data_IF_076760489056
#
_entry.id   IF_076760489056
#
_cell.length_a   1.000
_cell.length_b   1.000
_cell.length_c   1.000
_cell.angle_alpha   90.00
_cell.angle_beta   90.00
_cell.angle_gamma   90.00
#
_symmetry.space_group_name_H-M   'P 1'
#
loop_
_entity.id
_entity.type
_entity.pdbx_description
1 polymer ?
#
# COMPACT_ATOMS: atom_id res chain seq x y z
N UNK A 1 0.73 6.13 15.93
CA UNK A 1 0.33 4.58 17.22
C UNK A 1 0.91 3.81 17.16
N UNK A 2 1.38 2.83 15.73
CA UNK A 2 2.05 1.41 15.96
C UNK A 2 4.08 1.77 15.72
N UNK A 3 4.46 3.27 15.68
CA UNK A 3 5.64 3.55 15.48
C UNK A 3 6.25 3.90 17.28
N UNK A 4 4.79 4.20 17.93
CA UNK A 4 5.27 4.59 19.50
C UNK A 4 4.98 3.22 20.65
N UNK A 5 4.35 2.20 20.17
CA UNK A 5 4.43 1.04 20.86
C UNK A 5 5.87 0.53 20.41
N UNK A 6 5.57 0.43 19.16
CA UNK A 6 7.76 0.46 18.74
C UNK A 6 8.72 0.55 19.46
N UNK A 7 8.95 2.21 19.21
CA UNK A 7 9.59 2.93 20.09
C UNK A 7 10.10 2.91 21.38
N UNK A 8 8.64 2.51 22.06
CA UNK A 8 8.53 2.39 23.51
C UNK A 8 9.02 0.61 23.72
N UNK A 9 9.16 -0.34 23.20
CA UNK A 9 9.85 -1.59 23.87
C UNK A 9 10.74 -1.80 23.26
N UNK A 10 11.31 -1.16 22.23
CA UNK A 10 12.83 -0.69 21.74
C UNK A 10 13.56 0.09 22.90
N UNK A 11 12.80 0.90 23.54
CA UNK A 11 13.54 1.85 24.73
C UNK A 11 13.54 1.17 25.64
N UNK A 12 13.10 0.01 26.17
CA UNK A 12 13.18 -0.60 27.41
C UNK A 12 13.72 -1.70 26.87
N UNK A 13 13.79 -2.60 26.31
CA UNK A 13 14.37 -4.15 26.57
C UNK A 13 15.99 -3.68 24.80
N UNK A 14 16.01 -2.90 24.43
CA UNK A 14 17.53 -2.34 23.15
C UNK A 14 16.62 -2.43 21.80
N UNK A 15 17.37 -1.69 20.84
CA UNK A 15 16.50 -2.08 19.71
C UNK A 15 17.21 -2.81 18.68
N UNK A 16 16.92 -4.07 18.62
CA UNK A 16 16.84 -4.98 18.00
C UNK A 16 15.71 -5.35 17.39
N UNK A 17 15.74 -6.18 16.16
CA UNK A 17 14.69 -6.75 15.44
C UNK A 17 13.73 -7.60 16.56
N UNK A 18 14.37 -8.31 17.29
CA UNK A 18 13.39 -9.41 18.09
C UNK A 18 12.45 -8.18 18.99
N UNK A 19 13.19 -7.02 19.39
CA UNK A 19 12.16 -6.05 20.49
C UNK A 19 11.85 -5.16 19.21
N UNK A 20 11.48 -4.75 18.30
CA UNK A 20 10.38 -4.55 17.29
C UNK A 20 9.54 -5.42 16.58
N UNK A 21 9.97 -6.37 16.50
CA UNK A 21 8.78 -7.33 16.45
C UNK A 21 7.79 -7.80 17.53
N UNK A 22 8.54 -7.47 18.48
CA UNK A 22 7.15 -7.50 19.70
C UNK A 22 7.02 -6.15 20.26
N UNK A 23 7.60 -5.27 20.01
CA UNK A 23 6.98 -3.95 20.02
C UNK A 23 5.08 -4.24 19.14
N UNK A 24 5.63 -4.46 17.51
CA UNK A 24 4.60 -4.37 16.89
C UNK A 24 3.40 -5.18 17.24
N UNK A 25 3.98 -6.45 17.51
CA UNK A 25 2.70 -7.62 17.91
C UNK A 25 2.15 -7.10 19.47
N UNK A 26 2.49 -6.44 20.54
CA UNK A 26 1.84 -5.98 21.91
C UNK A 26 0.93 -4.98 21.02
N UNK A 27 1.04 -3.78 19.82
CA UNK A 27 0.19 -3.16 18.79
C UNK A 27 -1.25 -3.86 18.69
N UNK A 28 -0.84 -4.90 17.58
CA UNK A 28 -2.09 -5.88 17.48
C UNK A 28 -2.67 -6.52 18.61
N UNK A 29 -1.86 -7.61 19.65
CA UNK A 29 -2.93 -7.50 20.65
C UNK A 29 -3.72 -6.55 20.96
N UNK A 30 -3.31 -5.56 21.20
CA UNK A 30 -4.18 -3.77 21.80
C UNK A 30 -5.26 -4.21 20.50
N UNK A 31 -5.00 -3.87 19.44
CA UNK A 31 -6.12 -3.32 18.77
C UNK A 31 -6.65 -4.51 18.33
N UNK A 32 -6.70 -5.78 18.64
CA UNK A 32 -7.52 -7.25 18.65
C UNK A 32 -8.47 -6.68 20.40
N UNK A 33 -7.89 -6.23 20.88
CA UNK A 33 -8.84 -6.39 21.87
C UNK A 33 -9.25 -4.88 22.45
N UNK A 34 -9.11 -4.52 22.06
CA UNK A 34 -9.73 -3.04 22.09
C UNK A 34 -10.72 -2.38 20.91
N UNK A 35 -10.21 -3.30 19.95
CA UNK A 35 -11.79 -2.75 18.62
C UNK A 35 -11.99 -4.06 17.81
N UNK A 36 -11.96 -5.22 18.51
CA UNK A 36 -12.01 -6.78 17.91
C UNK A 36 -11.61 -7.34 16.72
N UNK A 37 -10.47 -6.44 15.97
CA UNK A 37 -10.54 -6.90 14.66
C UNK A 37 -9.11 -7.59 14.55
N UNK A 38 -9.23 -8.02 13.25
CA UNK A 38 -7.91 -9.32 12.97
C UNK A 38 -6.53 -8.69 13.09
N UNK A 39 -5.60 -9.19 13.32
CA UNK A 39 -4.17 -8.23 13.00
C UNK A 39 -3.96 -8.04 11.75
N UNK A 40 -4.31 -8.41 10.84
CA UNK A 40 -4.11 -8.17 8.93
C UNK A 40 -5.63 -6.92 8.45
N UNK A 41 -6.61 -6.90 9.34
CA UNK A 41 -7.71 -5.71 9.54
C UNK A 41 -6.97 -4.70 10.11
N UNK A 42 -6.57 -4.40 10.80
CA UNK A 42 -5.68 -3.45 12.01
C UNK A 42 -4.70 -2.92 10.98
N UNK A 43 -3.63 -3.97 10.15
CA UNK A 43 -2.76 -3.91 9.35
C UNK A 43 -3.31 -2.89 8.05
N UNK A 44 -3.93 -3.08 7.50
CA UNK A 44 -4.70 -2.28 6.53
C UNK A 44 -4.97 -1.34 7.01
N UNK A 45 -5.65 -0.57 8.19
CA UNK A 45 -6.34 0.56 8.48
C UNK A 45 -4.83 1.57 8.88
N UNK A 46 -3.93 0.85 9.56
CA UNK A 46 -2.84 1.54 9.40
C UNK A 46 -2.19 1.95 8.50
N UNK A 47 -2.23 0.97 7.62
CA UNK A 47 -1.35 1.65 6.02
C UNK A 47 -2.32 2.71 5.23
N UNK A 48 -4.01 2.25 5.34
CA UNK A 48 -4.75 3.70 4.97
C UNK A 48 -4.48 5.01 5.66
N UNK A 49 -4.28 5.13 7.56
CA UNK A 49 -3.74 6.16 7.44
C UNK A 49 -2.71 6.86 7.31
N UNK A 50 -2.00 5.87 7.00
CA UNK A 50 -0.63 6.64 6.91
C UNK A 50 -0.48 7.16 5.20
N UNK A 51 -1.23 6.68 4.06
CA UNK A 51 -1.39 6.99 2.76
C UNK A 51 -2.37 8.06 2.62
N UNK A 52 -3.42 8.17 3.42
CA UNK A 52 -4.92 9.15 3.53
C UNK A 52 -4.57 10.01 4.29
N UNK A 53 -4.05 10.05 5.31
CA UNK A 53 -4.21 10.97 6.52
C UNK A 53 -4.33 12.04 6.51
N UNK A 54 -3.42 12.64 5.60
CA UNK A 54 -3.37 13.72 5.08
C UNK A 54 -3.95 14.34 3.87
N UNK A 55 -5.16 13.73 3.17
CA UNK A 55 -6.17 13.99 2.21
C UNK A 55 -6.95 13.76 2.46
N UNK A 56 -7.82 14.62 3.43
CA UNK A 56 -8.98 14.39 3.85
C UNK A 56 -10.22 13.98 3.05
N UNK A 57 -10.23 14.69 1.90
CA UNK A 57 -11.55 14.44 1.46
C UNK A 57 -11.29 12.68 0.39
N UNK A 58 -10.40 11.96 0.48
CA UNK A 58 -9.95 10.93 0.31
C UNK A 58 -10.81 10.14 1.41
N UNK A 59 -10.47 10.45 2.26
CA UNK A 59 -11.24 9.76 3.72
C UNK A 59 -12.55 10.15 4.18
N UNK A 60 -12.92 11.22 3.61
CA UNK A 60 -14.39 11.38 3.95
C UNK A 60 -15.32 10.95 2.74
N UNK A 61 -14.56 10.64 1.54
CA UNK A 61 -15.31 9.77 -0.05
C UNK A 61 -15.42 8.48 0.19
N UNK A 62 -13.97 7.54 0.18
CA UNK A 62 -14.14 6.43 0.09
C UNK A 62 -14.14 5.38 1.34
N UNK A 63 -14.74 4.35 1.29
CA UNK A 63 -14.88 3.40 2.52
C UNK A 63 -14.09 2.57 2.67
N UNK A 64 -13.19 2.25 3.90
CA UNK A 64 -12.18 1.65 4.12
C UNK A 64 -11.78 0.54 3.09
N UNK A 65 -13.13 -0.18 2.54
CA UNK A 65 -12.43 -1.13 1.64
C UNK A 65 -11.71 -0.84 0.01
N UNK A 66 -12.53 0.68 -0.37
CA UNK A 66 -11.48 0.99 -1.67
C UNK A 66 -10.50 1.65 -1.22
N UNK A 67 -10.81 2.34 0.07
CA UNK A 67 -8.88 3.13 0.34
C UNK A 67 -8.12 1.53 0.27
N UNK A 68 -8.43 0.75 0.93
CA UNK A 68 -7.66 -0.75 0.85
C UNK A 68 -7.34 -0.78 -0.66
N UNK A 69 -8.67 -0.94 -1.53
CA UNK A 69 -7.90 -0.75 -3.21
C UNK A 69 -6.99 0.12 -3.80
N UNK A 70 -6.96 1.34 -3.27
CA UNK A 70 -6.05 2.72 -3.28
C UNK A 70 -4.70 2.30 -3.20
N UNK A 71 -4.29 1.55 -1.91
CA UNK A 71 -3.33 1.22 -1.76
C UNK A 71 -2.60 0.65 -2.63
N UNK A 72 -2.95 0.30 -3.67
CA UNK A 72 -1.74 -0.46 -4.22
C UNK A 72 -0.60 0.28 -4.90
N UNK A 73 0.55 -0.08 -5.49
CA UNK A 73 2.03 0.58 -5.48
C UNK A 73 1.76 1.74 -6.41
N UNK A 74 1.23 1.53 -7.79
CA UNK A 74 0.82 1.69 -9.37
C UNK A 74 -0.10 3.15 -9.05
N UNK A 75 -1.07 3.01 -8.13
CA UNK A 75 -1.78 3.93 -7.85
C UNK A 75 -1.23 5.56 -7.45
N UNK A 76 -1.17 6.71 -8.09
CA UNK A 76 -0.40 7.69 -7.67
C UNK A 76 -1.51 8.59 -6.95
N UNK A 77 -0.84 9.75 -6.78
CA UNK A 77 -2.08 11.04 -6.26
C UNK A 77 -2.86 11.30 -7.37
N UNK A 78 -2.46 11.78 -8.59
CA UNK A 78 -3.33 11.86 -9.68
C UNK A 78 -4.79 11.01 -9.81
N UNK A 79 -3.91 9.47 -9.49
CA UNK A 79 -5.39 8.18 -9.89
C UNK A 79 -6.30 8.48 -8.33
N UNK A 80 -5.76 8.92 -7.48
CA UNK A 80 -6.62 9.40 -6.17
C UNK A 80 -7.71 10.43 -6.35
N UNK A 81 -7.15 11.64 -7.34
CA UNK A 81 -7.96 12.65 -7.29
C UNK A 81 -8.85 12.26 -8.45
N UNK A 82 -8.63 11.22 -9.44
CA UNK A 82 -9.66 11.24 -10.41
C UNK A 82 -10.62 10.44 -9.66
N UNK A 83 -10.65 9.79 -9.29
CA UNK A 83 -11.57 8.65 -8.38
C UNK A 83 -12.36 9.14 -7.19
N UNK A 84 -11.36 10.25 -6.55
CA UNK A 84 -12.17 11.32 -5.64
C UNK A 84 -13.75 11.94 -6.31
N UNK A 85 -13.05 12.31 -7.51
CA UNK A 85 -14.13 13.45 -8.65
C UNK A 85 -14.93 12.03 -9.17
N UNK A 86 -14.86 10.82 -9.51
CA UNK A 86 -15.37 10.22 -10.02
C UNK A 86 -16.36 9.63 -8.79
N UNK A 87 -16.48 9.64 -7.98
CA UNK A 87 -17.34 9.19 -6.98
C UNK A 87 -17.52 10.14 -5.89
N UNK A 88 -17.35 11.59 -6.36
CA UNK A 88 -18.39 12.65 -5.67
C UNK A 88 -18.90 12.62 -6.61
N UNK A 89 -19.15 12.96 -8.04
CA UNK A 89 -20.18 13.05 -9.18
C UNK A 89 -20.91 11.62 -9.02
N UNK A 90 -20.70 10.06 -8.73
CA UNK A 90 -21.50 9.20 -8.39
C UNK A 90 -21.27 8.51 -6.86
N UNK A 91 -21.67 8.95 -5.95
CA UNK A 91 -21.89 8.37 -4.24
C UNK A 91 -22.28 7.24 -4.01
N UNK A 92 -23.34 6.34 -5.61
CA UNK A 92 -23.91 5.22 -5.36
C UNK A 92 -22.97 4.27 -5.97
N UNK A 93 -22.03 4.83 -6.39
CA UNK A 93 -20.83 3.94 -7.39
C UNK A 93 -20.37 2.58 -6.69
N UNK A 94 -20.85 1.33 -7.54
CA UNK A 94 -20.63 0.28 -6.95
C UNK A 94 -19.11 -0.30 -6.87
N UNK A 95 -19.18 -0.88 -5.96
CA UNK A 95 -17.49 -1.67 -5.95
C UNK A 95 -16.98 -1.84 -7.44
N UNK A 96 -17.76 -2.95 -7.72
CA UNK A 96 -16.84 -3.49 -9.14
C UNK A 96 -16.90 -2.00 -9.75
N UNK A 97 -17.51 -1.23 -9.87
CA UNK A 97 -17.72 0.16 -11.07
C UNK A 97 -16.58 1.06 -10.77
N UNK A 98 -16.33 0.62 -9.11
CA UNK A 98 -14.76 1.69 -8.88
C UNK A 98 -13.84 1.29 -9.50
N UNK A 99 -13.60 -0.34 -8.99
CA UNK A 99 -12.18 -1.21 -9.53
C UNK A 99 -12.07 -1.12 -10.75
N UNK A 100 -13.41 -0.92 -12.03
CA UNK A 100 -13.44 -0.96 -13.45
C UNK A 100 -12.53 0.60 -13.86
N UNK A 101 -13.44 1.75 -12.91
CA UNK A 101 -13.04 2.86 -13.46
C UNK A 101 -11.18 2.84 -13.18
N UNK A 102 -10.79 2.32 -11.84
CA UNK A 102 -9.52 2.97 -11.28
C UNK A 102 -8.56 2.08 -12.57
N UNK A 103 -8.71 0.72 -12.94
CA UNK A 103 -8.45 -0.36 -14.16
C UNK A 103 -7.99 1.21 -15.29
N UNK A 104 -9.01 1.39 -15.86
CA UNK A 104 -9.03 2.34 -17.16
C UNK A 104 -8.18 3.50 -16.91
N UNK A 105 -8.54 4.02 -15.93
CA UNK A 105 -7.22 5.18 -15.24
C UNK A 105 -5.86 4.79 -15.49
N UNK A 106 -5.65 3.83 -15.00
CA UNK A 106 -4.14 2.79 -14.61
C UNK A 106 -3.89 2.67 -16.14
N UNK A 107 -4.55 1.84 -17.35
CA UNK A 107 -4.43 1.86 -18.74
C UNK A 107 -4.12 3.36 -19.53
N UNK A 108 -4.95 4.16 -19.30
CA UNK A 108 -4.27 5.23 -19.55
C UNK A 108 -3.15 5.88 -19.16
N UNK A 109 -2.58 5.78 -18.04
CA UNK A 109 -1.47 6.08 -17.87
C UNK A 109 -0.10 5.62 -18.21
N UNK A 110 -0.38 4.18 -18.81
CA UNK A 110 0.57 3.43 -18.81
C UNK A 110 0.92 3.12 -20.40
N UNK A 111 -0.56 3.41 -21.09
CA UNK A 111 -0.18 4.43 -22.91
C UNK A 111 0.52 5.51 -22.71
N UNK A 112 0.50 6.95 -22.10
CA UNK A 112 0.98 7.72 -21.91
C UNK A 112 2.20 8.05 -21.77
N UNK A 113 3.00 6.60 -21.22
CA UNK A 113 4.45 7.14 -21.00
C UNK A 113 5.11 5.85 -22.05
N UNK A 114 5.23 6.57 -22.82
CA UNK A 114 5.88 6.32 -23.98
C UNK A 114 7.94 6.29 -23.58
N UNK A 115 7.66 5.30 -22.61
CA UNK A 115 9.59 4.87 -22.11
C UNK A 115 8.90 3.57 -22.08
N UNK A 116 8.42 2.40 -22.51
CA UNK A 116 8.23 1.20 -22.50
C UNK A 116 9.30 0.41 -23.79
N UNK A 117 10.57 1.22 -24.00
CA UNK A 117 11.58 0.88 -24.81
C UNK A 117 13.10 0.58 -23.93
N UNK A 118 12.84 -0.45 -23.34
CA UNK A 118 14.49 -1.28 -23.02
C UNK A 118 13.23 -2.03 -21.59
N UNK A 119 13.51 -3.06 -22.00
CA UNK A 119 13.47 -4.04 -21.32
C UNK A 119 15.24 -5.09 -21.37
N UNK A 120 16.27 -4.80 -20.92
CA UNK A 120 17.20 -5.72 -21.28
C UNK A 120 16.87 -7.50 -21.62
N UNK A 121 16.53 -7.22 -23.32
CA UNK A 121 17.31 -8.68 -23.65
C UNK A 121 18.11 -9.59 -22.37
N UNK A 122 17.98 -10.08 -21.45
CA UNK A 122 18.68 -10.88 -21.01
C UNK A 122 19.91 -11.79 -21.99
N UNK A 123 20.67 -11.20 -22.78
CA UNK A 123 21.74 -12.00 -23.04
C UNK A 123 22.44 -12.72 -22.27
N UNK A 124 21.86 -14.34 -22.69
CA UNK A 124 22.74 -15.25 -21.82
C UNK A 124 24.29 -15.83 -22.59
N UNK A 125 24.81 -15.30 -21.88
CA UNK A 125 26.43 -14.66 -22.07
C UNK A 125 27.26 -15.40 -21.55
N UNK A 126 26.62 -16.84 -20.46
CA UNK A 126 27.92 -17.62 -19.51
C UNK A 126 28.11 -18.81 -20.65
N UNK A 127 29.13 -18.85 -21.44
CA UNK A 127 30.22 -19.47 -21.63
C UNK A 127 31.32 -19.13 -21.19
N UNK A 128 31.60 -19.28 -20.19
CA UNK A 128 33.27 -19.51 -19.80
C UNK A 128 33.86 -20.48 -20.22
N UNK A 129 35.21 -20.62 -20.91
CA UNK A 129 36.03 -21.99 -21.26
C UNK A 129 36.76 -22.05 -19.94
N UNK A 130 36.22 -23.75 -19.37
CA UNK A 130 37.74 -24.11 -18.89
C UNK A 130 39.18 -24.13 -19.35
N UNK A 131 39.72 -23.17 -18.56
CA UNK A 131 41.19 -23.55 -18.72
C UNK A 131 41.94 -23.69 -17.27
N UNK A 132 42.48 -24.98 -17.62
CA UNK A 132 43.92 -25.32 -16.71
C UNK A 132 44.56 -24.85 -16.13
N UNK A 133 44.87 -24.91 -15.17
CA UNK A 133 46.41 -25.30 -14.60
C UNK A 133 45.84 -25.69 -13.00
#
# INVERSE_FOLDING_TARGET
>A
MMAIAINRYSKNCGDTTASRREGTAVFFRFAQRSLGISQGSARYYIRCYQRFGDNPEAMSVFTFSELRILLAKHVTAEHIAAMVRAKSENATMTREAFTGHLKSLLEQTSDGSSAFRQLPRGGNSDNRPSANH
#
